data_IF_876575120412
#
_entry.id   IF_876575120412
#
_cell.length_a   1.000
_cell.length_b   1.000
_cell.length_c   1.000
_cell.angle_alpha   90.00
_cell.angle_beta   90.00
_cell.angle_gamma   90.00
#
_symmetry.space_group_name_H-M   'P 1'
#
loop_
_entity.id
_entity.type
_entity.pdbx_description
1 polymer ?
#
# COMPACT_ATOMS: atom_id res chain seq x y z
N UNK A 1 -4.18 21.16 17.11
CA UNK A 1 -5.44 21.61 16.31
C UNK A 1 -6.62 21.02 16.98
N UNK A 2 -7.75 21.84 16.79
CA UNK A 2 -9.03 21.07 17.18
C UNK A 2 -9.39 19.87 16.29
N UNK A 3 -9.59 18.56 16.77
CA UNK A 3 -9.85 17.73 16.13
C UNK A 3 -11.41 17.17 17.03
N UNK A 4 -12.60 16.57 16.36
CA UNK A 4 -14.03 15.96 17.23
C UNK A 4 -13.15 15.24 17.87
N UNK A 5 -13.43 14.43 18.97
CA UNK A 5 -13.30 13.53 19.96
C UNK A 5 -14.49 12.44 19.67
N UNK A 6 -15.48 12.69 18.98
CA UNK A 6 -16.57 11.67 18.60
C UNK A 6 -17.23 12.49 17.38
N UNK A 7 -17.47 10.91 16.60
CA UNK A 7 -17.96 10.49 15.71
C UNK A 7 -19.36 11.41 15.34
N UNK A 8 -19.17 12.99 14.55
CA UNK A 8 -20.19 14.01 14.58
C UNK A 8 -21.14 13.11 12.81
N UNK A 9 -20.62 12.64 12.14
CA UNK A 9 -21.24 11.52 11.05
C UNK A 9 -21.14 10.12 11.36
N UNK A 10 -21.85 9.58 11.92
CA UNK A 10 -22.18 7.98 12.13
C UNK A 10 -21.71 7.21 11.08
N UNK A 11 -20.78 6.32 11.09
CA UNK A 11 -20.61 5.28 10.11
C UNK A 11 -21.27 4.29 9.59
N UNK A 12 -21.83 4.25 8.77
CA UNK A 12 -22.71 3.11 8.20
C UNK A 12 -22.34 1.86 8.55
N UNK A 13 -23.28 0.98 9.09
CA UNK A 13 -22.93 -0.32 8.86
C UNK A 13 -22.08 -1.46 8.08
N UNK A 14 -21.05 -1.86 7.58
CA UNK A 14 -20.46 -2.56 7.27
C UNK A 14 -21.82 -3.25 5.76
N UNK A 15 -22.47 -4.04 6.19
CA UNK A 15 -23.34 -4.80 5.72
C UNK A 15 -24.80 -3.42 4.50
N UNK A 16 -24.94 -2.19 4.89
CA UNK A 16 -25.29 -1.87 4.74
C UNK A 16 -24.54 -0.91 3.37
N UNK A 17 -23.55 -0.96 3.42
CA UNK A 17 -22.76 -0.21 2.07
C UNK A 17 -23.54 -1.30 1.26
N UNK A 18 -22.79 -0.44 0.01
CA UNK A 18 -22.98 -1.18 -1.72
C UNK A 18 -21.61 -1.80 -1.97
N UNK A 19 -22.03 -2.58 -2.76
CA UNK A 19 -20.76 -3.49 -3.26
C UNK A 19 -19.61 -3.11 -3.33
N UNK A 20 -19.61 -1.87 -4.16
CA UNK A 20 -17.99 -1.21 -4.65
C UNK A 20 -17.77 -0.48 -3.35
N UNK A 21 -18.67 0.09 -2.27
CA UNK A 21 -18.21 0.68 -1.03
C UNK A 21 -17.55 -0.25 -0.08
N UNK A 22 -17.79 -1.73 -0.21
CA UNK A 22 -17.61 -2.67 0.57
C UNK A 22 -15.98 -3.44 0.24
N UNK A 23 -16.00 -2.96 -0.97
CA UNK A 23 -14.47 -3.11 -1.80
C UNK A 23 -13.39 -2.60 -1.24
N UNK A 24 -13.67 -1.48 -1.35
CA UNK A 24 -12.86 -0.17 -1.06
C UNK A 24 -12.81 -0.07 0.55
N UNK A 25 -14.19 -0.38 1.34
CA UNK A 25 -13.51 -0.41 2.83
C UNK A 25 -12.83 -1.32 3.02
N UNK A 26 -12.54 -2.71 2.60
CA UNK A 26 -12.05 -3.97 2.96
C UNK A 26 -10.17 -4.22 2.57
N UNK A 27 -9.64 -2.96 1.85
CA UNK A 27 -8.67 -2.51 1.33
C UNK A 27 -7.79 -1.13 2.87
N UNK A 28 -8.60 -1.27 4.01
CA UNK A 28 -8.19 -0.87 5.34
C UNK A 28 -8.70 0.56 5.61
N UNK A 29 -9.42 1.24 4.50
CA UNK A 29 -10.12 2.48 4.76
C UNK A 29 -11.20 2.27 5.34
N UNK A 30 -11.61 1.50 5.82
CA UNK A 30 -13.40 1.22 6.20
C UNK A 30 -13.96 2.05 7.43
N UNK A 31 -13.40 2.67 8.03
CA UNK A 31 -14.47 4.04 9.23
C UNK A 31 -14.19 4.89 8.08
N UNK A 32 -13.24 5.64 7.02
CA UNK A 32 -13.72 6.95 6.31
C UNK A 32 -14.72 6.72 4.83
N UNK A 33 -14.39 5.35 4.18
CA UNK A 33 -15.42 4.92 3.59
C UNK A 33 -17.03 5.11 3.97
N UNK A 34 -17.05 4.06 5.69
CA UNK A 34 -18.75 4.16 6.11
C UNK A 34 -19.10 5.58 6.38
N UNK A 35 -18.25 6.53 6.39
CA UNK A 35 -18.53 7.79 6.77
C UNK A 35 -19.14 8.74 5.36
N UNK A 36 -18.03 8.84 4.53
CA UNK A 36 -18.14 9.16 3.23
C UNK A 36 -19.25 8.17 2.28
N UNK A 37 -20.16 7.28 2.70
CA UNK A 37 -20.92 6.35 1.76
C UNK A 37 -22.74 7.15 2.33
N UNK A 38 -22.16 7.71 3.25
CA UNK A 38 -23.74 9.03 3.52
C UNK A 38 -23.99 10.18 2.01
N UNK A 39 -22.51 9.87 1.62
CA UNK A 39 -22.95 10.74 0.34
C UNK A 39 -22.23 10.13 -0.81
N UNK A 40 -22.69 9.26 -1.63
CA UNK A 40 -22.20 8.13 -2.47
C UNK A 40 -21.66 8.89 -3.62
N UNK A 41 -22.45 9.92 -4.17
CA UNK A 41 -21.98 10.72 -5.10
C UNK A 41 -20.03 11.12 -5.47
N UNK A 42 -20.24 11.93 -4.02
CA UNK A 42 -19.18 12.64 -3.59
C UNK A 42 -18.31 11.63 -3.22
N UNK A 43 -18.36 10.53 -2.57
CA UNK A 43 -17.77 9.50 -2.25
C UNK A 43 -16.94 9.15 -3.59
N UNK A 44 -17.03 8.15 -4.50
CA UNK A 44 -17.24 8.10 -5.58
C UNK A 44 -15.72 8.76 -6.29
N UNK A 45 -16.52 9.94 -6.28
CA UNK A 45 -15.42 11.03 -6.80
C UNK A 45 -14.70 11.54 -6.45
N UNK A 46 -14.48 11.31 -4.89
CA UNK A 46 -13.36 11.77 -3.93
C UNK A 46 -12.24 10.40 -4.54
N UNK A 47 -13.08 9.33 -4.36
CA UNK A 47 -12.52 8.04 -4.65
C UNK A 47 -11.39 7.63 -5.35
N UNK A 48 -12.18 8.01 -6.92
CA UNK A 48 -11.34 8.07 -8.31
C UNK A 48 -10.03 8.97 -8.09
N UNK A 49 -10.46 9.84 -7.15
CA UNK A 49 -9.12 11.13 -7.04
C UNK A 49 -8.03 10.65 -6.46
N UNK A 50 -8.37 10.04 -5.15
CA UNK A 50 -7.49 9.07 -4.27
C UNK A 50 -7.05 8.20 -5.19
N UNK A 51 -7.36 6.98 -5.24
CA UNK A 51 -6.98 6.18 -6.45
C UNK A 51 -6.24 6.16 -7.78
N UNK A 52 -5.86 7.69 -8.06
CA UNK A 52 -5.16 7.91 -9.13
C UNK A 52 -3.97 8.54 -8.30
N UNK A 53 -4.04 8.94 -7.41
CA UNK A 53 -2.88 9.67 -6.53
C UNK A 53 -2.48 8.52 -5.53
N UNK A 54 -3.39 7.27 -5.43
CA UNK A 54 -2.31 6.24 -4.91
C UNK A 54 -1.68 5.23 -5.57
N UNK A 55 -2.16 5.46 -6.69
CA UNK A 55 -1.64 3.77 -7.80
C UNK A 55 -1.35 4.47 -9.41
N UNK A 56 -1.28 5.29 -9.43
CA UNK A 56 -1.31 6.00 -10.93
C UNK A 56 -0.44 7.42 -10.90
N UNK A 57 -0.24 7.98 -9.77
CA UNK A 57 0.87 9.19 -9.33
C UNK A 57 2.25 8.51 -9.94
N UNK A 58 2.73 9.73 -10.68
CA UNK A 58 4.25 9.67 -11.09
C UNK A 58 5.29 9.88 -10.07
N UNK A 59 4.77 10.26 -8.58
CA UNK A 59 5.29 10.49 -7.82
C UNK A 59 5.48 8.93 -7.06
N UNK A 60 7.08 8.50 -6.62
CA UNK A 60 7.62 7.38 -6.30
C UNK A 60 6.90 7.36 -4.81
N UNK A 61 6.05 5.79 -5.20
CA UNK A 61 5.29 5.44 -3.57
C UNK A 61 5.87 5.91 -2.27
N UNK A 62 7.38 5.67 -1.79
CA UNK A 62 8.09 5.95 -0.78
C UNK A 62 7.86 7.59 -0.50
N UNK A 63 7.85 8.46 -1.34
CA UNK A 63 7.72 9.63 -1.53
C UNK A 63 6.65 10.55 -1.48
N UNK A 64 5.84 9.87 -1.99
CA UNK A 64 4.28 10.11 -1.82
C UNK A 64 3.26 9.91 -0.55
N UNK A 65 3.55 8.52 0.21
CA UNK A 65 3.60 8.46 1.79
C UNK A 65 4.15 9.36 2.72
N UNK A 66 5.63 9.52 2.50
CA UNK A 66 6.17 10.70 3.28
C UNK A 66 5.07 12.08 3.59
N UNK A 67 5.18 12.45 1.99
CA UNK A 67 3.98 13.57 1.70
C UNK A 67 2.78 14.03 2.61
N UNK A 68 2.22 12.79 2.65
CA UNK A 68 1.07 12.27 3.29
C UNK A 68 0.79 12.20 4.46
N UNK A 69 1.89 11.81 5.17
CA UNK A 69 2.33 11.85 6.52
C UNK A 69 2.93 13.10 7.17
N UNK A 70 3.30 13.70 6.59
CA UNK A 70 3.57 15.31 6.88
C UNK A 70 2.30 16.18 6.69
N UNK A 71 1.63 15.88 6.10
CA UNK A 71 -0.02 16.44 5.77
C UNK A 71 -0.48 16.06 6.96
N UNK A 72 -0.50 14.74 7.34
CA UNK A 72 -1.37 14.41 8.74
C UNK A 72 -0.76 15.06 9.42
N UNK A 73 0.37 15.39 9.79
CA UNK A 73 1.12 16.09 11.14
C UNK A 73 0.46 17.65 11.16
N UNK A 74 1.12 18.31 9.81
CA UNK A 74 0.79 19.56 9.75
C UNK A 74 -1.10 20.03 9.75
N UNK A 75 -1.80 19.06 9.52
CA UNK A 75 -3.26 19.20 9.81
C UNK A 75 -4.02 18.50 11.31
N UNK A 76 -2.75 17.90 11.72
CA UNK A 76 -3.39 17.84 12.91
C UNK A 76 -4.34 16.34 12.93
N UNK A 77 -4.42 15.32 12.13
CA UNK A 77 -5.18 13.94 11.70
C UNK A 77 -4.75 12.97 11.68
N UNK A 78 -5.24 13.14 12.97
CA UNK A 78 -5.02 11.48 13.25
C UNK A 78 -5.50 10.31 12.84
N UNK A 79 -6.37 10.33 12.01
CA UNK A 79 -6.97 9.24 10.86
C UNK A 79 -6.30 9.02 9.75
N UNK A 80 -5.78 9.94 9.57
CA UNK A 80 -4.79 9.82 8.02
C UNK A 80 -3.71 9.59 8.50
N UNK A 81 -3.23 10.19 9.35
CA UNK A 81 -1.90 9.13 10.01
C UNK A 81 -1.78 7.54 10.31
N UNK A 82 -3.15 7.24 11.12
CA UNK A 82 -3.03 5.75 11.60
C UNK A 82 -3.14 5.38 10.14
N UNK A 83 -4.06 5.61 8.96
CA UNK A 83 -4.35 5.12 8.24
C UNK A 83 -2.82 4.61 7.00
N UNK A 84 -2.10 5.89 6.94
CA UNK A 84 -0.67 6.30 6.41
C UNK A 84 0.52 5.55 6.71
N UNK A 85 -0.06 5.19 8.31
CA UNK A 85 1.75 4.83 8.71
C UNK A 85 2.35 3.60 7.99
N UNK A 86 1.02 2.07 8.53
CA UNK A 86 1.14 1.28 7.45
C UNK A 86 1.25 1.50 5.97
N UNK A 87 0.88 2.16 5.02
CA UNK A 87 0.95 2.48 3.71
C UNK A 87 2.19 3.09 3.44
N UNK A 88 2.91 3.50 4.61
CA UNK A 88 4.18 4.27 4.36
C UNK A 88 5.39 3.04 4.33
N UNK A 89 4.93 2.59 5.54
CA UNK A 89 5.92 1.02 5.45
C UNK A 89 5.92 0.23 4.60
N UNK A 90 4.39 0.23 3.71
CA UNK A 90 4.45 -0.03 2.56
C UNK A 90 4.95 0.18 1.37
N UNK A 91 5.34 1.35 1.05
CA UNK A 91 5.90 1.88 0.13
C UNK A 91 7.17 2.28 0.36
N UNK A 92 8.20 1.30 1.20
CA UNK A 92 9.38 1.42 1.28
C UNK A 92 9.84 2.41 2.75
N UNK A 93 8.93 3.68 3.22
CA UNK A 93 9.67 4.57 4.28
C UNK A 93 9.44 3.71 5.15
N UNK A 94 11.13 3.90 5.76
CA UNK A 94 11.55 3.75 6.48
C UNK A 94 11.04 3.93 8.50
N UNK A 95 10.96 3.23 9.58
CA UNK A 95 10.41 3.78 10.93
C UNK A 95 11.42 4.62 11.16
N UNK A 96 12.90 5.08 10.96
CA UNK A 96 13.25 5.94 11.10
C UNK A 96 13.22 7.03 10.58
N UNK A 97 12.65 7.14 8.98
CA UNK A 97 12.12 8.36 8.14
C UNK A 97 11.01 8.68 9.06
N UNK A 98 10.08 7.72 9.72
CA UNK A 98 8.42 8.31 10.08
C UNK A 98 8.61 9.13 11.24
N UNK A 99 9.49 8.50 12.01
CA UNK A 99 10.12 9.36 13.39
C UNK A 99 10.60 10.35 13.00
N UNK A 100 11.26 10.72 12.12
CA UNK A 100 12.28 12.07 11.52
C UNK A 100 11.30 13.21 11.41
N UNK A 101 10.03 12.43 11.22
CA UNK A 101 8.74 13.30 10.75
C UNK A 101 8.38 14.65 11.63
N UNK A 102 8.69 13.99 12.69
CA UNK A 102 8.25 14.88 14.07
C UNK A 102 9.62 15.40 14.35
N UNK A 103 10.76 15.23 14.07
CA UNK A 103 11.84 15.88 14.65
C UNK A 103 12.06 17.11 13.37
N UNK A 104 12.13 18.12 14.30
CA UNK A 104 12.72 19.45 14.27
C UNK A 104 13.99 19.57 13.21
N UNK A 105 14.93 18.59 13.73
CA UNK A 105 16.28 18.86 14.06
C UNK A 105 16.73 17.84 12.27
N UNK A 106 15.28 17.08 11.84
CA UNK A 106 16.09 16.00 11.03
C UNK A 106 16.38 16.89 10.16
N UNK A 107 17.33 15.82 9.40
CA UNK A 107 17.91 16.26 7.86
C UNK A 107 17.73 15.56 7.01
N UNK A 108 17.12 15.63 5.76
CA UNK A 108 16.42 15.02 4.52
C UNK A 108 17.21 15.21 3.31
N UNK A 109 17.02 13.82 2.46
CA UNK A 109 17.95 14.19 1.17
C UNK A 109 17.27 15.19 0.31
N UNK A 110 18.21 16.09 -0.29
CA UNK A 110 17.60 17.09 -0.96
C UNK A 110 16.28 17.53 -1.91
N UNK A 111 15.66 15.81 -2.47
CA UNK A 111 15.03 15.44 -3.13
C UNK A 111 13.50 15.60 -2.51
N UNK A 112 13.83 14.64 -1.05
CA UNK A 112 13.14 14.51 0.14
C UNK A 112 12.26 15.81 0.37
N UNK A 113 13.72 16.45 1.30
CA UNK A 113 13.02 17.96 2.06
C UNK A 113 12.52 18.77 0.91
N UNK A 114 12.71 18.79 -0.28
CA UNK A 114 12.11 19.95 -1.15
C UNK A 114 10.42 19.73 -1.01
N UNK A 115 9.42 17.94 -0.63
CA UNK A 115 8.46 18.15 -0.72
C UNK A 115 7.99 18.42 0.38
N UNK A 116 9.25 17.62 1.69
CA UNK A 116 8.05 18.11 2.68
C UNK A 116 7.93 19.79 3.37
N UNK A 117 9.28 20.39 2.30
CA UNK A 117 8.94 22.09 2.80
C UNK A 117 7.76 22.19 1.79
N UNK A 118 7.19 21.97 0.30
CA UNK A 118 6.67 22.05 -0.27
C UNK A 118 5.12 22.10 0.52
N UNK A 119 4.91 20.90 1.10
CA UNK A 119 3.83 20.08 2.15
C UNK A 119 3.50 21.71 3.06
N UNK A 120 4.76 21.52 4.00
CA UNK A 120 5.07 22.76 5.12
C UNK A 120 4.12 24.14 4.85
N UNK A 121 4.87 24.81 3.44
CA UNK A 121 4.67 25.91 3.09
C UNK A 121 2.60 25.95 2.38
N UNK A 122 2.18 24.33 1.84
CA UNK A 122 0.86 24.82 1.20
C UNK A 122 -0.19 24.42 2.55
N UNK A 123 0.14 23.78 3.53
CA UNK A 123 -0.17 23.63 4.73
C UNK A 123 -0.62 24.72 5.40
N UNK A 124 0.75 25.67 5.58
CA UNK A 124 0.64 26.97 6.51
C UNK A 124 0.12 28.04 5.54
N UNK A 125 0.25 27.93 4.26
CA UNK A 125 0.03 29.40 3.14
C UNK A 125 -0.79 29.30 2.18
N UNK A 126 -0.87 28.06 1.71
CA UNK A 126 -1.98 27.63 0.56
C UNK A 126 -0.79 27.93 -0.67
N UNK A 127 0.62 27.94 -0.44
CA UNK A 127 1.23 28.71 -1.53
C UNK A 127 2.82 28.09 -1.34
N UNK A 128 3.59 27.89 -2.58
CA UNK A 128 4.69 26.90 -2.53
C UNK A 128 5.58 28.60 -2.38
N UNK A 129 7.09 28.50 -1.68
CA UNK A 129 8.11 30.21 -2.22
C UNK A 129 8.58 29.73 -3.31
N UNK A 130 8.97 30.47 -4.06
CA UNK A 130 10.03 30.68 -5.46
C UNK A 130 11.51 29.74 -4.73
N UNK A 131 11.54 29.51 -3.78
CA UNK A 131 12.81 28.58 -3.34
C UNK A 131 12.07 27.56 -3.76
N UNK A 132 11.31 27.27 -2.73
CA UNK A 132 10.92 25.40 -2.60
C UNK A 132 10.65 24.77 -3.98
N UNK A 133 9.84 26.17 -5.00
CA UNK A 133 9.41 25.83 -6.31
C UNK A 133 10.60 25.37 -7.22
N UNK A 134 11.58 26.53 -7.31
CA UNK A 134 13.40 25.99 -7.57
C UNK A 134 13.75 24.52 -7.35
N UNK A 135 13.72 24.28 -6.37
CA UNK A 135 14.17 23.14 -5.51
C UNK A 135 13.60 21.87 -6.16
N UNK A 136 11.86 21.89 -6.15
CA UNK A 136 11.24 21.12 -6.85
C UNK A 136 11.56 20.79 -8.47
N UNK A 137 11.83 21.99 -9.16
CA UNK A 137 11.62 22.29 -10.42
C UNK A 137 13.19 21.38 -11.03
N UNK A 138 14.16 21.07 -10.21
CA UNK A 138 15.53 20.76 -10.42
C UNK A 138 15.42 19.58 -10.50
N UNK A 139 14.65 18.72 -9.93
CA UNK A 139 14.48 17.44 -10.28
C UNK A 139 13.25 16.74 -10.27
N UNK A 140 12.10 17.40 -10.64
CA UNK A 140 10.88 16.60 -11.43
C UNK A 140 10.56 17.71 -12.07
N UNK A 141 9.66 16.80 -13.43
CA UNK A 141 9.10 17.91 -14.23
C UNK A 141 7.72 18.40 -13.97
N UNK A 142 7.35 19.45 -14.89
CA UNK A 142 5.49 20.01 -14.44
C UNK A 142 4.77 18.73 -13.95
N UNK A 143 4.48 17.63 -14.64
CA UNK A 143 3.03 17.15 -14.16
C UNK A 143 3.39 16.30 -12.49
N UNK A 144 4.76 16.21 -12.98
CA UNK A 144 5.06 15.61 -11.12
C UNK A 144 5.41 16.63 -9.87
N UNK A 145 5.49 18.03 -10.58
CA UNK A 145 4.94 19.40 -9.26
C UNK A 145 3.35 19.10 -9.57
N UNK A 146 2.63 19.50 -10.36
CA UNK A 146 1.34 19.38 -10.23
C UNK A 146 0.79 18.41 -9.71
N UNK A 147 1.33 17.17 -9.27
CA UNK A 147 1.34 15.91 -8.40
C UNK A 147 1.23 16.27 -7.01
N UNK A 148 2.58 16.84 -6.82
CA UNK A 148 2.58 17.06 -5.39
C UNK A 148 1.76 18.03 -4.65
N UNK A 149 1.48 18.76 -5.77
CA UNK A 149 0.29 20.41 -5.17
C UNK A 149 -0.53 19.44 -5.17
N UNK A 150 -1.44 18.78 -6.42
CA UNK A 150 -3.10 18.28 -5.86
C UNK A 150 -2.85 17.01 -4.94
N UNK A 151 -1.54 16.43 -4.09
CA UNK A 151 -1.69 15.37 -3.37
C UNK A 151 -1.63 16.52 -2.44
N UNK A 152 -0.61 17.05 -1.81
CA UNK A 152 -0.90 18.21 -0.73
C UNK A 152 -2.67 18.46 -0.59
N UNK A 153 -3.15 18.99 -1.59
CA UNK A 153 -4.22 19.47 -1.53
C UNK A 153 -5.62 18.77 -1.30
N UNK A 154 -5.66 17.49 -1.99
CA UNK A 154 -6.46 16.36 -1.91
C UNK A 154 -6.42 15.59 -0.16
N UNK A 155 -4.81 15.76 0.61
CA UNK A 155 -4.87 15.31 1.42
C UNK A 155 -5.38 15.92 2.78
N UNK A 156 -4.88 17.76 2.31
CA UNK A 156 -5.59 18.48 3.29
C UNK A 156 -6.52 18.52 3.68
N UNK A 157 -7.56 18.47 2.05
CA UNK A 157 -9.04 18.70 2.25
C UNK A 157 -9.28 17.62 3.00
N UNK A 158 -8.39 16.31 3.05
CA UNK A 158 -9.03 15.13 3.74
C UNK A 158 -9.08 15.08 5.37
N UNK A 159 -7.88 15.70 5.97
CA UNK A 159 -7.79 15.83 6.80
C UNK A 159 -8.64 16.88 7.84
N UNK A 160 -8.98 17.96 6.92
CA UNK A 160 -9.91 18.80 7.20
C UNK A 160 -11.26 18.24 7.22
N UNK A 161 -11.88 17.47 6.74
CA UNK A 161 -13.38 16.43 6.45
C UNK A 161 -13.10 15.19 7.88
N UNK A 162 -12.05 14.36 7.85
CA UNK A 162 -11.95 13.44 8.68
C UNK A 162 -11.60 14.25 10.50
N UNK A 163 -11.11 15.61 10.50
CA UNK A 163 -10.95 15.81 11.73
C UNK A 163 -12.47 16.91 12.18
N UNK A 164 -13.01 17.08 11.14
CA UNK A 164 -14.44 17.61 11.59
C UNK A 164 -15.55 16.87 11.70
N UNK A 165 -15.58 15.71 11.01
CA UNK A 165 -16.75 14.73 11.28
C UNK A 165 -16.96 13.93 12.02
N UNK A 166 -15.26 13.84 12.63
CA UNK A 166 -14.64 12.60 13.84
C UNK A 166 -14.68 11.67 13.99
N UNK A 167 -14.15 11.25 12.45
CA UNK A 167 -13.89 10.17 12.02
C UNK A 167 -12.98 9.29 13.21
N UNK A 168 -13.23 8.29 13.63
CA UNK A 168 -12.60 7.47 14.81
C UNK A 168 -11.26 6.72 14.51
N UNK A 169 -10.16 6.91 14.98
CA UNK A 169 -8.64 6.02 14.83
C UNK A 169 -9.54 4.88 15.92
N UNK A 170 -8.70 3.38 14.83
CA UNK A 170 -9.59 2.13 15.41
C UNK A 170 -8.02 2.02 16.30
N UNK A 171 -9.06 1.59 18.05
CA UNK A 171 -7.39 0.93 19.02
C UNK A 171 -6.74 -0.23 18.11
N UNK A 172 -5.49 0.16 18.67
CA UNK A 172 -4.24 -0.38 18.35
C UNK A 172 -3.77 0.31 16.80
N UNK A 173 -4.09 0.89 16.01
CA UNK A 173 -3.38 2.01 15.01
C UNK A 173 -2.16 2.73 15.46
N UNK A 174 -1.36 3.01 14.87
CA UNK A 174 -0.65 4.28 14.76
C UNK A 174 -0.64 5.33 15.26
N UNK A 175 -0.20 5.91 16.63
CA UNK A 175 -0.74 7.29 17.29
C UNK A 175 -0.50 8.83 16.44
N UNK A 176 -0.94 9.77 16.18
CA UNK A 176 -0.35 10.90 15.38
C UNK A 176 1.46 11.17 15.83
N UNK A 177 1.91 11.02 15.65
CA UNK A 177 3.22 11.71 15.77
C UNK A 177 4.16 10.79 16.83
N UNK A 178 3.06 9.46 17.73
CA UNK A 178 4.04 8.60 18.21
C UNK A 178 5.11 7.98 17.74
N UNK A 179 6.34 7.40 18.33
CA UNK A 179 7.40 6.93 17.59
C UNK A 179 6.52 5.48 17.49
N UNK A 180 7.46 5.00 16.02
CA UNK A 180 6.97 3.97 15.28
C UNK A 180 8.50 3.03 15.71
N UNK A 181 8.17 1.77 16.50
CA UNK A 181 8.96 1.02 17.08
C UNK A 181 9.62 0.30 15.46
N UNK A 182 10.88 -0.25 15.51
CA UNK A 182 11.56 -0.85 14.45
C UNK A 182 10.93 -2.25 14.64
N UNK A 183 10.26 -3.09 13.70
CA UNK A 183 9.91 -3.86 13.72
C UNK A 183 10.53 -4.87 14.14
N UNK A 184 11.02 -5.73 15.03
CA UNK A 184 12.17 -6.64 15.13
C UNK A 184 12.69 -7.12 13.80
N UNK A 185 14.00 -7.32 13.50
CA UNK A 185 14.64 -7.91 12.71
C UNK A 185 14.37 -9.65 12.58
N UNK A 186 13.73 -10.05 11.65
CA UNK A 186 13.72 -11.53 11.94
C UNK A 186 12.48 -12.11 12.90
N UNK A 187 11.11 -11.63 12.63
CA UNK A 187 10.72 -12.97 12.55
C UNK A 187 9.86 -13.42 11.35
N UNK A 188 10.59 -14.30 10.66
CA UNK A 188 9.63 -14.93 9.65
C UNK A 188 8.94 -16.09 10.57
N UNK A 189 7.45 -15.85 10.76
CA UNK A 189 7.27 -16.86 11.44
C UNK A 189 7.03 -18.43 11.53
N UNK A 190 7.92 -18.84 12.19
CA UNK A 190 8.44 -20.46 11.73
C UNK A 190 6.57 -21.60 10.81
N UNK A 191 7.17 -21.18 10.00
CA UNK A 191 6.70 -22.66 9.29
C UNK A 191 6.17 -23.80 9.83
N UNK A 192 5.14 -24.06 10.15
CA UNK A 192 5.09 -25.56 10.92
C UNK A 192 5.19 -26.46 9.78
N UNK A 193 6.25 -27.32 9.56
CA UNK A 193 5.90 -28.10 8.27
C UNK A 193 4.98 -29.15 8.73
N UNK A 194 3.94 -28.94 7.74
CA UNK A 194 3.12 -30.08 7.48
C UNK A 194 3.90 -30.86 6.52
N UNK A 195 3.72 -32.59 6.28
CA UNK A 195 4.53 -33.14 5.24
C UNK A 195 3.05 -34.03 4.53
N UNK A 196 2.77 -33.73 3.46
CA UNK A 196 2.12 -34.58 2.90
C UNK A 196 2.52 -35.51 1.97
N UNK A 197 4.01 -36.24 1.62
CA UNK A 197 4.51 -36.35 1.24
C UNK A 197 5.05 -36.85 -0.34
N UNK A 198 4.29 -35.57 -1.05
CA UNK A 198 3.97 -35.33 -2.01
C UNK A 198 5.72 -34.68 -2.93
N UNK A 199 6.39 -34.55 -3.69
CA UNK A 199 7.68 -34.27 -4.36
C UNK A 199 6.98 -33.42 -6.10
N UNK A 200 7.97 -31.93 -6.23
CA UNK A 200 7.63 -31.20 -7.11
C UNK A 200 6.68 -30.16 -6.97
N UNK A 201 6.83 -29.53 -7.71
CA UNK A 201 5.60 -28.42 -8.19
C UNK A 201 4.24 -28.11 -8.23
N UNK A 202 3.75 -29.68 -8.83
CA UNK A 202 2.29 -30.16 -9.06
C UNK A 202 1.49 -29.34 -7.76
N UNK A 203 0.44 -28.61 -8.07
CA UNK A 203 -0.62 -28.82 -7.09
C UNK A 203 -0.98 -27.02 -6.56
N UNK A 204 -2.10 -27.18 -5.77
CA UNK A 204 -2.48 -25.67 -5.06
C UNK A 204 -1.71 -25.28 -4.24
N UNK A 205 -1.39 -23.93 -3.83
CA UNK A 205 -0.55 -23.27 -2.74
C UNK A 205 -0.98 -22.05 -2.27
N UNK A 206 -1.39 -22.62 -0.91
CA UNK A 206 -1.01 -21.00 -0.06
C UNK A 206 -0.03 -20.49 0.18
N UNK A 207 -0.19 -19.19 -0.31
CA UNK A 207 0.96 -18.03 -0.26
C UNK A 207 0.79 -17.28 -0.02
N UNK A 208 1.35 -16.47 1.05
CA UNK A 208 1.27 -15.47 1.53
C UNK A 208 2.33 -14.45 0.50
N UNK A 209 1.67 -13.39 0.27
CA UNK A 209 2.78 -12.33 -0.90
C UNK A 209 3.06 -11.27 0.05
N UNK A 210 4.05 -11.02 1.02
CA UNK A 210 4.64 -10.30 1.99
C UNK A 210 5.10 -8.65 0.88
N UNK A 211 3.90 -8.06 0.58
CA UNK A 211 4.08 -6.32 0.76
C UNK A 211 4.62 -5.49 2.03
N UNK A 212 5.45 -4.49 2.39
CA UNK A 212 5.53 -4.32 3.39
C UNK A 212 4.17 -3.31 3.60
N UNK A 213 2.95 -2.83 2.77
CA UNK A 213 1.79 -2.39 2.79
C UNK A 213 0.69 -3.52 3.70
N UNK A 214 1.21 -4.53 4.01
CA UNK A 214 0.17 -5.76 4.50
C UNK A 214 0.32 -6.78 3.54
N UNK A 215 0.58 -7.95 4.23
CA UNK A 215 0.65 -9.36 3.66
C UNK A 215 -0.96 -9.84 3.40
N UNK A 216 -1.38 -10.57 2.02
CA UNK A 216 -1.63 -10.72 1.40
C UNK A 216 -1.92 -12.16 0.82
N UNK A 217 -2.85 -12.96 1.38
CA UNK A 217 -2.92 -14.33 1.05
C UNK A 217 -3.45 -14.82 -0.64
N UNK A 218 -2.52 -15.36 -1.18
CA UNK A 218 -2.89 -16.30 -2.67
C UNK A 218 -2.98 -17.31 -2.54
N UNK A 219 -3.69 -17.61 -3.70
CA UNK A 219 -3.57 -19.11 -4.14
C UNK A 219 -2.84 -19.37 -5.80
N UNK A 220 -2.05 -20.11 -5.54
CA UNK A 220 -1.24 -20.61 -6.83
C UNK A 220 -1.65 -21.98 -7.04
N UNK A 221 -2.34 -21.88 -8.42
CA UNK A 221 -2.39 -23.59 -8.88
C UNK A 221 -1.47 -24.24 -9.95
N UNK A 222 -0.44 -24.90 -9.93
CA UNK A 222 0.80 -25.15 -10.67
C UNK A 222 0.37 -26.70 -11.05
N UNK A 223 1.06 -26.86 -12.51
CA UNK A 223 1.17 -28.29 -13.30
C UNK A 223 2.30 -27.84 -14.20
N UNK A 224 2.97 -29.15 -14.18
CA UNK A 224 4.40 -29.06 -14.90
C UNK A 224 4.14 -30.42 -16.00
N UNK A 225 4.79 -30.11 -17.40
CA UNK A 225 4.99 -30.78 -18.29
C UNK A 225 6.49 -30.82 -18.44
N UNK A 226 7.21 -31.71 -18.16
CA UNK A 226 8.76 -31.42 -18.06
C UNK A 226 9.22 -30.62 -17.53
N UNK A 227 10.15 -29.71 -18.15
CA UNK A 227 10.60 -28.32 -17.51
C UNK A 227 9.66 -27.13 -17.83
N UNK A 228 8.23 -27.46 -18.36
CA UNK A 228 7.47 -26.12 -18.33
C UNK A 228 6.59 -26.20 -17.40
N UNK A 229 6.35 -24.89 -16.82
CA UNK A 229 5.29 -24.67 -16.12
C UNK A 229 3.84 -24.24 -16.43
N UNK A 230 2.66 -24.61 -15.93
CA UNK A 230 1.75 -23.58 -16.21
C UNK A 230 0.92 -23.72 -15.27
N UNK A 231 -0.47 -22.68 -14.80
CA UNK A 231 -1.39 -22.69 -14.33
C UNK A 231 -1.61 -20.98 -14.02
N UNK A 232 -1.96 -20.62 -12.32
CA UNK A 232 -2.20 -19.09 -12.46
C UNK A 232 -2.31 -19.08 -10.81
N UNK A 233 -2.40 -17.57 -10.75
CA UNK A 233 -2.50 -17.05 -9.23
C UNK A 233 -3.87 -16.48 -9.03
N UNK A 234 -4.45 -17.21 -8.08
CA UNK A 234 -5.83 -16.43 -7.52
C UNK A 234 -5.89 -15.47 -6.12
N UNK A 235 -6.46 -14.48 -6.40
CA UNK A 235 -6.39 -13.12 -5.20
C UNK A 235 -8.27 -13.95 -5.03
N UNK A 236 -8.34 -14.75 -3.64
CA UNK A 236 -9.88 -14.95 -3.68
C UNK A 236 -10.41 -13.72 -2.89
N UNK A 237 -10.03 -12.85 -2.16
CA UNK A 237 -10.80 -11.40 -1.83
C UNK A 237 -11.50 -10.37 -2.72
N UNK A 238 -10.19 -10.41 -3.45
CA UNK A 238 -11.05 -10.00 -4.98
C UNK A 238 -11.63 -10.05 -6.31
N UNK A 239 -11.31 -11.88 -6.32
CA UNK A 239 -12.21 -12.83 -6.87
C UNK A 239 -11.30 -12.80 -8.55
N UNK A 240 -9.96 -12.40 -8.34
CA UNK A 240 -9.02 -12.45 -9.54
C UNK A 240 -8.54 -13.32 -9.65
N UNK A 241 -8.09 -13.90 -10.69
CA UNK A 241 -7.46 -14.96 -11.28
C UNK A 241 -6.10 -14.62 -12.86
N UNK A 242 -4.95 -14.74 -12.31
CA UNK A 242 -3.75 -14.11 -13.27
C UNK A 242 -3.32 -15.80 -13.84
N UNK A 243 -3.48 -15.73 -15.52
CA UNK A 243 -2.76 -16.99 -15.67
C UNK A 243 -0.80 -16.61 -15.96
N UNK A 244 -0.58 -17.83 -15.95
CA UNK A 244 1.19 -17.82 -16.48
C UNK A 244 1.15 -18.27 -17.32
N UNK A 245 1.72 -17.36 -18.09
CA UNK A 245 2.37 -17.25 -19.36
C UNK A 245 3.36 -17.50 -19.77
N UNK A 246 4.15 -17.69 -19.10
CA UNK A 246 5.44 -18.56 -19.26
C UNK A 246 6.05 -18.80 -17.82
N UNK A 247 6.66 -20.09 -17.73
CA UNK A 247 7.65 -20.44 -16.90
C UNK A 247 8.43 -21.99 -16.97
N UNK A 248 9.29 -22.54 -16.04
CA UNK A 248 10.04 -22.94 -15.63
C UNK A 248 10.30 -23.71 -14.42
N UNK A 249 10.95 -25.03 -14.23
CA UNK A 249 11.05 -25.64 -12.83
C UNK A 249 12.15 -26.34 -13.50
N UNK A 250 13.26 -26.30 -12.76
CA UNK A 250 14.79 -27.04 -12.53
C UNK A 250 14.82 -27.20 -11.11
N UNK A 251 14.93 -28.90 -10.99
CA UNK A 251 15.84 -28.59 -8.91
C UNK A 251 15.24 -28.36 -8.12
N UNK A 252 13.60 -28.14 -8.56
CA UNK A 252 12.91 -27.53 -7.36
C UNK A 252 13.10 -25.85 -7.34
N UNK A 253 13.86 -25.56 -8.24
CA UNK A 253 13.79 -23.91 -8.60
C UNK A 253 12.55 -23.85 -9.49
N UNK A 254 12.02 -22.49 -9.49
CA UNK A 254 10.55 -22.42 -10.39
C UNK A 254 10.99 -20.52 -10.50
N UNK A 255 10.51 -20.40 -11.60
CA UNK A 255 10.48 -19.31 -12.60
C UNK A 255 9.40 -19.20 -13.26
N UNK A 256 8.70 -17.78 -12.75
CA UNK A 256 7.58 -17.69 -14.07
C UNK A 256 6.93 -16.46 -14.18
N UNK A 257 6.33 -16.17 -15.12
CA UNK A 257 5.46 -14.97 -15.31
C UNK A 257 4.24 -14.87 -15.45
N UNK A 258 3.85 -14.32 -14.66
CA UNK A 258 2.09 -14.33 -14.82
C UNK A 258 1.70 -12.77 -15.40
N UNK A 259 0.55 -12.72 -15.96
CA UNK A 259 0.42 -11.52 -16.87
C UNK A 259 -1.29 -11.21 -15.94
N UNK A 260 -1.39 -9.68 -15.99
CA UNK A 260 -2.65 -9.25 -15.13
C UNK A 260 -2.99 -8.40 -17.16
N UNK A 261 -4.07 -8.66 -17.63
CA UNK A 261 -4.40 -7.59 -18.54
C UNK A 261 -5.45 -6.95 -18.08
N UNK A 262 -6.41 -6.92 -17.32
CA UNK A 262 -7.18 -6.01 -16.54
C UNK A 262 -6.96 -5.55 -15.02
N UNK A 263 -7.33 -4.52 -14.81
CA UNK A 263 -7.61 -3.37 -15.77
C UNK A 263 -6.36 -2.23 -16.39
N UNK A 264 -5.26 -3.01 -16.11
CA UNK A 264 -4.19 -2.55 -16.43
C UNK A 264 -3.16 -3.79 -16.96
N UNK A 265 -2.40 -3.55 -18.08
CA UNK A 265 -1.76 -4.54 -18.55
C UNK A 265 0.05 -4.34 -18.00
N UNK A 266 0.36 -5.40 -17.07
CA UNK A 266 1.27 -5.35 -16.32
C UNK A 266 1.49 -7.06 -15.64
N UNK A 267 3.01 -7.15 -15.65
CA UNK A 267 4.00 -8.51 -15.85
C UNK A 267 3.93 -8.56 -14.02
N UNK A 268 4.11 -9.47 -13.55
CA UNK A 268 4.15 -10.46 -12.37
C UNK A 268 5.28 -11.72 -12.72
N UNK A 269 6.57 -11.09 -12.06
CA UNK A 269 7.80 -12.26 -12.42
C UNK A 269 7.57 -12.72 -10.71
N UNK A 270 7.79 -13.92 -10.61
CA UNK A 270 7.91 -14.89 -9.70
C UNK A 270 9.12 -15.66 -9.20
N UNK A 271 10.15 -15.68 -8.65
CA UNK A 271 11.30 -16.91 -8.37
C UNK A 271 11.10 -17.36 -7.49
N UNK A 272 11.38 -18.73 -6.92
CA UNK A 272 11.51 -19.13 -6.00
C UNK A 272 11.74 -20.92 -6.10
N UNK A 273 12.05 -21.01 -4.48
CA UNK A 273 12.04 -22.82 -4.10
C UNK A 273 11.60 -23.64 -3.65
N UNK A 274 11.04 -24.69 -4.31
CA UNK A 274 10.20 -25.93 -3.37
C UNK A 274 11.40 -26.44 -2.58
N UNK A 275 11.07 -26.67 -1.38
CA UNK A 275 11.24 -27.97 -0.51
C UNK A 275 10.08 -28.64 0.40
N UNK A 276 9.90 -29.33 -0.43
CA UNK A 276 8.43 -30.85 -0.43
C UNK A 276 7.50 -30.24 -0.25
N UNK A 277 6.76 -29.49 0.75
CA UNK A 277 5.70 -28.63 0.76
C UNK A 277 5.68 -27.42 1.09
N UNK A 278 6.93 -26.41 1.44
CA UNK A 278 7.19 -25.43 1.68
C UNK A 278 7.62 -24.58 0.08
N UNK A 279 7.16 -23.31 -0.07
CA UNK A 279 7.66 -22.69 -1.16
C UNK A 279 7.42 -20.97 -1.00
N UNK A 280 9.12 -20.83 -0.99
CA UNK A 280 9.58 -19.83 -0.94
C UNK A 280 10.10 -19.15 -1.93
N UNK A 281 10.13 -17.76 -2.07
CA UNK A 281 10.78 -16.83 -3.39
C UNK A 281 10.71 -15.43 -3.51
N UNK A 282 10.37 -14.86 -4.46
CA UNK A 282 9.95 -13.38 -4.94
C UNK A 282 9.22 -13.15 -5.47
N UNK A 283 8.35 -12.26 -5.65
CA UNK A 283 7.66 -11.92 -7.06
C UNK A 283 7.81 -10.02 -6.80
N UNK A 284 7.88 -10.03 -8.59
CA UNK A 284 9.01 -9.18 -8.92
C UNK A 284 7.49 -8.14 -10.16
N UNK A 285 6.85 -7.22 -9.47
CA UNK A 285 6.23 -6.60 -9.88
C UNK A 285 6.49 -5.44 -11.21
N UNK A 286 6.40 -4.97 -11.84
CA UNK A 286 6.97 -4.29 -13.47
C UNK A 286 6.81 -2.58 -13.02
N UNK A 287 7.71 -1.97 -12.28
CA UNK A 287 7.63 -0.71 -11.88
C UNK A 287 7.30 -0.47 -10.69
N UNK A 288 6.92 -1.86 -10.05
CA UNK A 288 6.49 -1.68 -8.46
C UNK A 288 7.41 -2.55 -7.53
N UNK A 289 8.70 -2.98 -7.49
CA UNK A 289 9.65 -3.64 -7.11
C UNK A 289 9.63 -5.11 -6.87
N UNK A 290 10.50 -5.52 -6.27
CA UNK A 290 10.70 -7.12 -5.68
C UNK A 290 10.22 -7.49 -4.26
N UNK A 291 9.78 -8.27 -4.34
CA UNK A 291 8.90 -8.53 -2.36
C UNK A 291 8.91 -9.97 -2.19
N UNK A 292 9.09 -10.52 -1.04
CA UNK A 292 9.44 -11.56 -0.85
C UNK A 292 7.78 -12.72 -0.65
N UNK A 293 7.50 -13.69 -0.51
CA UNK A 293 6.43 -14.77 -0.37
C UNK A 293 6.80 -16.12 0.54
N UNK A 294 6.09 -16.28 0.63
CA UNK A 294 6.01 -18.08 1.74
C UNK A 294 5.08 -18.61 1.51
N UNK A 295 4.75 -20.17 1.12
CA UNK A 295 3.58 -20.49 1.02
C UNK A 295 3.87 -22.23 1.47
N UNK A 296 2.39 -22.48 1.68
CA UNK A 296 2.58 -24.26 1.95
C UNK A 296 1.80 -24.90 0.94
N UNK A 297 2.18 -26.00 0.27
CA UNK A 297 1.13 -27.00 -0.27
C UNK A 297 -0.69 -26.82 0.73
N UNK A 298 -1.05 -26.56 -0.26
CA UNK A 298 -2.88 -26.92 0.63
C UNK A 298 -2.95 -28.68 0.49
N UNK A 299 -3.39 -29.32 1.47
CA UNK A 299 -3.60 -30.35 1.71
C UNK A 299 -5.00 -30.78 0.38
#
# INVERSE_FOLDING_TARGET
MPHATSPRIPPLPIDELEPDQRKLAKLGADTVIQVLARNPELMKASSDLGAYLLSQSRLLPRLRELAILRVALRCDAPYEWANHVPAALGAGVTEAEINALTDPEASWAPEDDAVLQAVDELCAAAFVSDETWARLAATRDHAEVIEVLYLVGYYRMMAGFLNSAGVAVKPGQPVLGERVEPRPAGEATPVTRPSSGRTGADGRWDITFTHPAGSKPLVLDLQTAGAAVRGSITDGRLGVTVPIVSGTVEGGHLEFTAELTEPARFDIGVTGTIDGDVFTGSVTISGGGTFPFSGTRAG
#
